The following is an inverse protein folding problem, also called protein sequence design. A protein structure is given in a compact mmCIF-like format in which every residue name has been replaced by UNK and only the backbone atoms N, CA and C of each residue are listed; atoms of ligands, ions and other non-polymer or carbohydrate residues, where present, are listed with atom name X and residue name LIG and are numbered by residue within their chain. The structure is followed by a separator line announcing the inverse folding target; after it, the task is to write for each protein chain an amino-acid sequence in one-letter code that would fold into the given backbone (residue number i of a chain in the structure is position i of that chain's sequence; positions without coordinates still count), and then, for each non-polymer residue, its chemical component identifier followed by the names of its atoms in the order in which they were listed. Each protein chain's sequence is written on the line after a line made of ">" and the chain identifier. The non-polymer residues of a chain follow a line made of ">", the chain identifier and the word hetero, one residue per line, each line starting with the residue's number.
data_IF_480293543176
#
_entry.id   IF_480293543176
#
_cell.length_a   1.000
_cell.length_b   1.000
_cell.length_c   1.000
_cell.angle_alpha   90.00
_cell.angle_beta   90.00
_cell.angle_gamma   90.00
#
_symmetry.space_group_name_H-M   'P 1'
#
loop_
_entity.id
_entity.type
_entity.pdbx_description
1 polymer ?
#
# COMPACT_ATOMS: atom_id res chain seq x y z
N UNK A 1 32.43 14.24 -24.34
CA UNK A 1 32.03 12.94 -25.18
C UNK A 1 30.63 13.51 -25.94
N UNK A 2 30.51 13.74 -27.12
CA UNK A 2 29.87 13.88 -28.29
C UNK A 2 28.13 13.19 -27.77
N UNK A 3 28.55 12.10 -27.21
CA UNK A 3 27.51 11.87 -26.81
C UNK A 3 26.60 11.90 -25.74
N UNK A 4 27.67 12.48 -24.61
CA UNK A 4 27.14 13.14 -23.25
C UNK A 4 26.58 14.01 -23.04
N UNK A 5 26.66 14.85 -24.03
CA UNK A 5 26.78 16.43 -24.99
C UNK A 5 24.87 16.61 -25.50
N UNK A 6 24.93 15.38 -26.02
CA UNK A 6 23.45 15.15 -26.53
C UNK A 6 22.37 14.69 -25.83
N UNK A 7 23.09 14.12 -24.76
CA UNK A 7 22.49 13.24 -23.62
C UNK A 7 21.66 14.71 -22.60
N UNK A 8 22.35 15.13 -22.63
CA UNK A 8 22.11 16.47 -21.75
C UNK A 8 21.50 17.52 -22.56
N UNK A 9 21.77 18.03 -24.00
CA UNK A 9 20.80 18.83 -24.35
C UNK A 9 19.27 18.38 -24.61
N UNK A 10 18.92 17.05 -25.22
CA UNK A 10 17.68 16.40 -25.65
C UNK A 10 17.38 16.44 -23.56
N UNK A 11 17.74 16.09 -22.83
CA UNK A 11 17.85 17.05 -21.53
C UNK A 11 16.95 18.02 -21.20
N UNK A 12 17.95 18.87 -21.68
CA UNK A 12 17.21 20.54 -21.48
C UNK A 12 16.14 20.85 -22.58
N UNK A 13 16.07 20.26 -23.36
CA UNK A 13 15.40 20.54 -25.25
C UNK A 13 13.65 20.08 -24.18
N UNK A 14 13.58 18.88 -23.70
CA UNK A 14 12.86 18.13 -23.37
C UNK A 14 12.24 18.21 -21.78
N UNK A 15 13.00 19.35 -21.68
CA UNK A 15 13.31 19.55 -20.21
C UNK A 15 13.40 18.42 -19.33
N UNK A 16 13.44 17.42 -19.80
CA UNK A 16 13.51 16.07 -18.72
C UNK A 16 14.87 16.03 -17.56
N UNK A 17 14.57 15.05 -16.59
CA UNK A 17 16.22 15.01 -16.27
C UNK A 17 16.29 13.46 -16.63
N UNK A 18 17.64 12.69 -16.60
CA UNK A 18 18.05 11.55 -16.75
C UNK A 18 18.82 11.35 -15.89
N UNK A 19 18.76 9.89 -15.49
CA UNK A 19 19.66 9.44 -14.48
C UNK A 19 20.52 8.17 -14.80
N UNK A 20 21.54 7.76 -14.04
CA UNK A 20 22.19 7.14 -14.44
C UNK A 20 22.28 6.69 -13.34
N UNK A 21 22.39 4.80 -12.90
CA UNK A 21 22.73 4.52 -11.43
C UNK A 21 24.32 3.78 -12.28
N UNK A 22 25.25 3.83 -11.56
CA UNK A 22 26.32 3.02 -11.62
C UNK A 22 26.52 2.11 -10.44
N UNK A 23 27.46 0.79 -10.32
CA UNK A 23 27.99 0.81 -8.97
C UNK A 23 29.49 1.28 -9.09
N UNK A 24 30.18 1.49 -8.10
CA UNK A 24 31.25 1.55 -7.93
C UNK A 24 31.86 0.08 -7.57
N UNK A 25 33.44 -0.25 -7.58
CA UNK A 25 34.06 -0.86 -7.39
C UNK A 25 34.03 -1.47 -5.59
N UNK A 26 33.34 -0.54 -4.73
CA UNK A 26 32.91 -0.79 -3.39
C UNK A 26 31.61 -1.40 -2.95
N UNK A 27 30.68 -1.43 -4.61
CA UNK A 27 29.53 -1.74 -4.18
C UNK A 27 28.41 -0.58 -4.08
N UNK A 28 29.31 0.70 -3.94
CA UNK A 28 28.37 1.69 -3.36
C UNK A 28 28.03 2.62 -5.27
N UNK A 29 26.42 2.84 -4.78
CA UNK A 29 25.77 3.35 -5.70
C UNK A 29 25.85 4.56 -5.82
N UNK A 30 26.50 5.31 -7.14
CA UNK A 30 26.69 6.18 -7.61
C UNK A 30 26.24 6.96 -8.32
N UNK A 31 25.27 8.45 -8.58
CA UNK A 31 24.48 8.40 -9.73
C UNK A 31 24.99 9.75 -10.61
N UNK A 32 24.58 9.31 -11.81
CA UNK A 32 24.68 10.59 -12.60
C UNK A 32 23.54 11.05 -13.48
N UNK A 33 23.71 12.56 -13.11
CA UNK A 33 22.00 13.04 -13.34
C UNK A 33 22.35 14.24 -14.27
N UNK A 34 22.07 14.47 -15.97
CA UNK A 34 21.80 14.68 -16.94
C UNK A 34 20.37 15.96 -16.52
N UNK A 35 20.85 17.22 -16.72
CA UNK A 35 19.97 18.03 -16.70
C UNK A 35 19.59 18.30 -15.20
N UNK A 36 20.22 18.55 -14.41
CA UNK A 36 20.46 19.08 -13.12
C UNK A 36 19.28 20.21 -12.31
N UNK A 37 19.00 20.81 -13.00
CA UNK A 37 18.34 22.29 -12.87
C UNK A 37 16.88 21.69 -12.42
N UNK A 38 16.71 21.13 -13.81
CA UNK A 38 15.06 20.93 -13.52
C UNK A 38 14.49 20.18 -12.42
N UNK A 39 14.96 19.24 -11.44
CA UNK A 39 13.76 18.80 -10.30
C UNK A 39 14.84 18.64 -9.22
N UNK A 40 14.34 19.26 -7.76
CA UNK A 40 14.72 18.32 -6.90
C UNK A 40 14.17 17.28 -6.66
N UNK A 41 14.38 15.92 -6.84
CA UNK A 41 13.73 14.65 -6.58
C UNK A 41 14.79 14.80 -5.16
N UNK A 42 14.00 14.62 -4.07
CA UNK A 42 14.99 13.61 -2.79
C UNK A 42 15.94 12.86 -2.95
N UNK A 43 15.11 12.05 -4.01
CA UNK A 43 15.78 10.75 -4.62
C UNK A 43 17.21 11.07 -4.94
N UNK A 44 18.31 12.29 -5.65
CA UNK A 44 19.69 12.70 -5.27
C UNK A 44 20.23 13.45 -4.12
N UNK A 45 19.39 14.42 -3.41
CA UNK A 45 19.38 15.05 -2.20
C UNK A 45 20.24 14.39 -1.30
N UNK A 46 19.49 12.98 -0.68
CA UNK A 46 20.24 12.00 0.09
C UNK A 46 21.38 11.18 -0.43
N UNK A 47 22.24 11.47 -1.21
CA UNK A 47 23.00 10.34 -2.13
C UNK A 47 24.25 10.50 -2.25
N UNK A 48 24.96 10.12 -1.26
CA UNK A 48 26.55 10.19 -0.97
C UNK A 48 27.37 10.71 -2.22
N UNK A 49 27.42 10.49 -3.79
CA UNK A 49 28.23 10.87 -4.81
C UNK A 49 27.47 11.38 -6.11
N UNK A 50 27.48 12.44 -6.28
CA UNK A 50 27.40 12.65 -7.49
C UNK A 50 28.73 13.29 -8.30
N UNK A 51 28.38 12.19 -9.43
CA UNK A 51 29.42 11.94 -10.81
C UNK A 51 29.38 13.35 -11.44
N UNK A 52 30.59 13.81 -11.95
CA UNK A 52 30.68 14.68 -12.83
C UNK A 52 30.89 14.17 -14.42
N UNK A 53 30.49 14.67 -15.19
CA UNK A 53 30.60 14.18 -17.08
C UNK A 53 31.82 13.88 -17.38
N UNK A 54 32.77 14.36 -16.16
CA UNK A 54 33.99 13.92 -16.81
C UNK A 54 34.19 12.30 -16.20
N UNK A 55 33.87 11.97 -14.96
CA UNK A 55 33.82 10.90 -14.36
C UNK A 55 33.54 9.64 -15.26
N UNK A 56 32.33 9.83 -16.14
CA UNK A 56 31.39 8.90 -16.62
C UNK A 56 32.27 9.25 -18.27
N UNK A 57 33.27 9.63 -18.45
CA UNK A 57 33.97 9.22 -19.91
C UNK A 57 34.93 8.04 -20.07
N UNK A 58 35.19 7.70 -18.47
CA UNK A 58 35.55 6.39 -17.93
C UNK A 58 35.08 5.34 -17.93
N UNK A 59 33.50 5.63 -17.60
CA UNK A 59 32.88 4.45 -17.43
C UNK A 59 32.01 3.95 -18.63
N UNK A 60 31.68 2.72 -18.65
CA UNK A 60 30.79 2.33 -19.49
C UNK A 60 29.34 3.12 -19.74
N UNK A 61 29.54 3.46 -21.57
CA UNK A 61 27.98 4.60 -21.12
C UNK A 61 26.83 3.90 -21.44
N UNK A 62 26.91 2.45 -21.96
CA UNK A 62 25.61 1.47 -22.18
C UNK A 62 25.21 1.33 -20.92
N UNK A 63 23.82 0.86 -21.07
CA UNK A 63 23.10 0.56 -19.68
C UNK A 63 21.67 1.31 -20.17
N UNK A 64 20.75 0.96 -18.31
CA UNK A 64 19.38 1.53 -18.63
C UNK A 64 19.70 2.74 -17.66
N UNK A 65 18.70 3.62 -18.13
CA UNK A 65 18.70 4.82 -17.83
C UNK A 65 17.40 5.36 -16.94
N UNK A 66 17.12 6.20 -16.47
CA UNK A 66 16.21 6.63 -15.58
C UNK A 66 15.28 8.03 -15.90
N UNK A 67 14.35 8.26 -16.69
CA UNK A 67 14.02 9.93 -17.01
C UNK A 67 13.44 9.97 -16.11
N UNK A 68 12.57 11.29 -15.99
CA UNK A 68 11.71 11.72 -14.67
C UNK A 68 11.20 12.77 -16.15
N UNK A 69 9.84 12.94 -15.92
CA UNK A 69 9.36 14.48 -16.62
C UNK A 69 7.87 13.69 -16.41
N UNK A 70 7.50 14.95 -16.90
CA UNK A 70 5.87 14.83 -16.89
C UNK A 70 5.57 14.20 -18.11
N UNK A 71 5.70 15.22 -19.10
CA UNK A 71 5.59 15.33 -20.56
C UNK A 71 7.00 15.20 -21.42
N UNK A 72 7.21 14.42 -22.33
CA UNK A 72 8.38 14.51 -22.89
C UNK A 72 7.84 13.49 -24.33
N UNK A 73 8.29 13.83 -25.43
CA UNK A 73 8.30 13.19 -27.17
C UNK A 73 9.24 12.35 -26.70
N UNK A 74 8.70 10.61 -26.44
CA UNK A 74 9.89 9.72 -26.85
C UNK A 74 10.52 9.69 -28.50
N UNK A 75 9.42 10.02 -29.32
CA UNK A 75 10.23 10.02 -30.73
C UNK A 75 11.16 10.92 -30.79
N UNK A 76 11.11 11.98 -30.34
CA UNK A 76 12.00 13.23 -30.49
C UNK A 76 13.48 12.98 -30.15
N UNK A 77 12.93 12.36 -28.67
CA UNK A 77 14.75 11.86 -27.38
C UNK A 77 15.19 10.44 -28.29
N UNK A 78 14.26 9.52 -29.07
CA UNK A 78 15.12 8.37 -29.51
C UNK A 78 15.76 8.75 -31.26
N UNK A 79 14.60 9.55 -31.73
CA UNK A 79 15.41 10.47 -32.66
C UNK A 79 16.67 10.99 -32.76
N UNK A 80 16.77 12.06 -31.52
CA UNK A 80 18.17 12.77 -31.34
C UNK A 80 19.41 11.81 -30.76
N UNK A 81 18.96 10.81 -30.07
CA UNK A 81 20.14 9.59 -29.45
C UNK A 81 20.27 8.69 -30.85
N UNK A 82 19.66 8.36 -31.97
CA UNK A 82 19.88 7.79 -32.99
C UNK A 82 20.31 8.14 -34.07
N UNK A 83 20.57 9.58 -34.23
CA UNK A 83 21.30 10.88 -34.89
C UNK A 83 22.62 10.81 -33.60
N UNK A 84 22.68 10.55 -32.72
CA UNK A 84 24.53 10.60 -32.08
C UNK A 84 24.76 8.83 -32.33
N UNK A 85 24.45 8.01 -33.43
CA UNK A 85 24.68 6.56 -33.57
C UNK A 85 24.02 5.71 -32.27
N UNK A 86 23.28 6.09 -31.48
CA UNK A 86 22.89 5.21 -30.26
C UNK A 86 21.26 4.50 -30.61
N UNK A 87 21.35 3.37 -30.10
CA UNK A 87 19.91 2.55 -30.06
C UNK A 87 19.14 2.60 -28.67
N UNK A 88 18.26 3.32 -28.75
CA UNK A 88 17.32 3.10 -27.36
C UNK A 88 16.21 2.87 -27.43
N UNK A 89 16.07 2.39 -26.36
CA UNK A 89 14.32 1.67 -26.04
C UNK A 89 13.70 2.49 -24.68
N UNK A 90 12.31 2.96 -25.32
CA UNK A 90 11.96 3.42 -23.95
C UNK A 90 11.07 2.77 -23.59
N UNK A 91 10.90 2.48 -22.08
CA UNK A 91 9.83 1.31 -21.28
C UNK A 91 8.92 2.57 -20.43
N UNK A 92 7.95 2.38 -20.85
CA UNK A 92 6.98 3.22 -19.00
C UNK A 92 6.91 2.40 -18.04
N UNK A 93 7.36 2.95 -17.26
CA UNK A 93 7.09 2.37 -16.14
C UNK A 93 5.77 2.59 -15.04
N UNK A 94 4.94 1.43 -15.12
CA UNK A 94 3.61 1.88 -14.16
C UNK A 94 3.36 1.94 -13.15
N UNK A 95 4.16 2.84 -12.74
CA UNK A 95 3.92 2.63 -11.18
C UNK A 95 2.81 2.11 -9.98
N UNK A 96 1.93 1.93 -10.46
CA UNK A 96 0.61 0.63 -10.05
C UNK A 96 0.92 -0.17 -10.38
N UNK A 97 1.31 -1.08 -11.98
CA UNK A 97 1.69 -2.19 -11.69
C UNK A 97 3.05 -2.73 -10.75
N UNK A 98 4.26 -1.56 -10.76
CA UNK A 98 4.98 -1.65 -9.50
C UNK A 98 4.57 -1.81 -8.51
N UNK A 99 4.07 -1.19 -7.61
CA UNK A 99 3.37 -1.39 -6.44
C UNK A 99 2.40 -3.10 -5.90
N UNK A 100 1.30 -3.19 -7.28
CA UNK A 100 1.10 -4.82 -7.16
C UNK A 100 2.08 -5.91 -7.30
N UNK A 101 2.98 -5.76 -8.33
CA UNK A 101 4.51 -7.01 -8.29
C UNK A 101 5.14 -6.57 -7.03
N UNK A 102 5.31 -5.50 -6.24
CA UNK A 102 6.47 -5.26 -4.96
C UNK A 102 5.44 -6.07 -3.73
N UNK A 103 3.95 -6.28 -3.73
CA UNK A 103 2.86 -6.70 -2.70
C UNK A 103 3.16 -8.08 -3.35
N UNK A 104 2.82 -8.64 -4.34
CA UNK A 104 3.27 -10.18 -4.36
C UNK A 104 4.37 -10.57 -4.38
N UNK A 105 5.53 -10.35 -4.21
CA UNK A 105 7.21 -10.43 -4.21
C UNK A 105 7.47 -10.60 -3.14
N UNK A 106 6.47 -9.77 -1.92
CA UNK A 106 6.75 -9.89 -0.76
C UNK A 106 5.84 -10.96 -0.36
N UNK A 107 4.96 -11.36 -0.80
CA UNK A 107 4.26 -12.30 -0.03
C UNK A 107 2.97 -11.57 0.68
N UNK A 108 2.90 -10.49 0.57
CA UNK A 108 1.78 -9.79 1.18
C UNK A 108 0.44 -9.27 1.01
N UNK A 109 -0.11 -10.75 -0.22
CA UNK A 109 -1.20 -10.18 -1.00
C UNK A 109 -2.10 -11.29 0.21
N UNK A 110 -1.49 -12.72 0.41
CA UNK A 110 -2.45 -13.21 1.22
C UNK A 110 -2.88 -12.60 2.89
N UNK A 111 -2.00 -12.16 3.66
CA UNK A 111 -2.08 -11.37 4.69
C UNK A 111 -3.21 -10.33 4.35
N UNK A 112 -3.13 -10.03 3.34
CA UNK A 112 -4.65 -8.83 2.75
C UNK A 112 -5.58 -9.03 2.90
N UNK A 113 -5.54 -10.16 2.17
CA UNK A 113 -7.21 -10.62 2.17
C UNK A 113 -7.45 -11.37 3.57
N UNK A 114 -6.68 -12.47 4.46
CA UNK A 114 -6.74 -12.84 5.38
C UNK A 114 -7.41 -11.35 6.20
N UNK A 115 -7.10 -10.30 6.59
CA UNK A 115 -7.20 -9.26 7.33
C UNK A 115 -9.05 -9.11 6.62
N UNK A 116 -8.83 -8.52 5.50
CA UNK A 116 -9.69 -8.52 4.98
C UNK A 116 -11.29 -9.75 5.40
N UNK A 117 -11.47 -10.87 5.14
CA UNK A 117 -12.07 -12.05 5.82
C UNK A 117 -12.65 -11.56 7.16
N UNK A 118 -11.36 -11.39 7.79
CA UNK A 118 -11.45 -11.63 9.41
C UNK A 118 -12.35 -10.10 9.75
N UNK A 119 -11.88 -9.16 9.24
CA UNK A 119 -13.14 -7.68 9.12
C UNK A 119 -14.36 -8.12 8.80
N UNK A 120 -14.48 -8.66 7.84
CA UNK A 120 -15.31 -9.15 7.84
C UNK A 120 -16.24 -10.23 8.14
N UNK A 121 -15.83 -10.95 9.05
CA UNK A 121 -16.31 -11.96 10.16
C UNK A 121 -16.31 -11.53 11.52
N UNK A 122 -15.54 -10.76 11.86
CA UNK A 122 -15.56 -9.45 12.67
C UNK A 122 -17.00 -8.40 13.00
N UNK A 123 -17.66 -8.14 11.65
CA UNK A 123 -18.66 -7.68 11.47
C UNK A 123 -20.40 -7.97 11.89
N UNK A 124 -19.85 -9.51 11.19
CA UNK A 124 -20.90 -10.39 10.86
C UNK A 124 -21.32 -11.00 12.39
N UNK A 125 -19.78 -11.05 13.44
CA UNK A 125 -20.41 -11.71 14.31
C UNK A 125 -20.76 -10.43 15.41
N UNK A 126 -20.59 -9.30 15.34
CA UNK A 126 -20.99 -8.18 16.23
C UNK A 126 -22.18 -8.40 16.09
N UNK A 127 -22.69 -8.20 14.83
CA UNK A 127 -24.31 -8.52 14.12
C UNK A 127 -25.02 -9.14 14.53
N UNK A 128 -24.34 -10.32 14.17
CA UNK A 128 -25.37 -11.24 15.42
C UNK A 128 -25.37 -11.82 16.46
N UNK A 129 -24.32 -11.53 17.49
CA UNK A 129 -24.27 -11.29 18.97
C UNK A 129 -25.60 -10.21 18.67
N UNK A 130 -25.47 -8.73 18.74
CA UNK A 130 -26.29 -8.05 18.57
C UNK A 130 -28.02 -8.60 18.40
N UNK A 131 -28.31 -9.03 17.63
CA UNK A 131 -29.66 -9.89 16.63
C UNK A 131 -30.44 -9.10 17.85
N UNK A 132 -30.95 -9.60 18.95
CA UNK A 132 -31.97 -9.50 19.46
C UNK A 132 -32.29 -7.77 19.77
N UNK A 133 -30.62 -7.21 20.43
CA UNK A 133 -31.24 -6.07 20.69
C UNK A 133 -31.34 -5.15 18.77
N UNK A 134 -31.27 -5.46 17.89
CA UNK A 134 -31.92 -5.29 16.48
C UNK A 134 -33.58 -5.56 16.56
N UNK A 135 -33.75 -6.64 16.95
CA UNK A 135 -35.10 -7.05 16.77
C UNK A 135 -36.00 -6.44 17.83
N UNK A 136 -35.48 -6.01 18.80
CA UNK A 136 -36.54 -5.10 19.74
C UNK A 136 -36.19 -3.74 19.41
N UNK A 137 -35.61 -3.36 18.45
CA UNK A 137 -35.54 -1.69 17.59
C UNK A 137 -36.07 -1.67 16.55
N UNK A 138 -36.41 -3.13 15.89
CA UNK A 138 -37.52 -3.38 14.63
C UNK A 138 -39.07 -3.16 15.35
N UNK A 139 -39.36 -3.65 16.35
CA UNK A 139 -40.55 -4.21 17.13
C UNK A 139 -41.08 -2.52 17.71
N UNK A 140 -40.39 -1.91 18.28
CA UNK A 140 -40.63 -0.41 18.51
C UNK A 140 -40.45 0.73 16.51
N UNK A 141 -40.25 0.24 15.62
CA UNK A 141 -41.03 1.02 14.63
C UNK A 141 -39.21 1.71 14.03
N UNK A 142 -38.07 1.03 14.33
CA UNK A 142 -37.06 1.64 13.92
C UNK A 142 -37.15 1.15 12.58
N UNK A 143 -36.90 2.13 11.31
CA UNK A 143 -36.63 1.38 9.87
C UNK A 143 -35.02 0.92 9.80
N UNK A 144 -34.26 -0.21 8.80
CA UNK A 144 -33.60 -0.70 8.57
C UNK A 144 -32.56 0.57 8.58
N UNK A 145 -32.28 1.42 8.06
CA UNK A 145 -31.81 3.09 7.98
C UNK A 145 -31.28 3.72 8.96
N UNK A 146 -32.69 3.90 9.86
CA UNK A 146 -32.45 4.21 11.18
C UNK A 146 -31.23 3.20 11.98
N UNK A 147 -31.55 2.20 12.18
CA UNK A 147 -30.77 1.36 12.91
C UNK A 147 -28.94 0.99 12.77
N UNK A 148 -29.36 1.50 11.43
CA UNK A 148 -27.87 1.52 10.70
C UNK A 148 -26.97 2.78 11.31
N UNK A 149 -27.82 3.90 10.74
CA UNK A 149 -27.10 5.33 11.50
C UNK A 149 -27.36 5.37 12.76
N UNK A 150 -27.98 4.47 13.63
CA UNK A 150 -27.84 4.56 15.35
C UNK A 150 -26.64 4.62 15.69
N UNK A 151 -26.46 5.21 16.49
CA UNK A 151 -25.06 6.00 17.19
C UNK A 151 -23.71 6.01 16.51
N UNK A 152 -24.07 6.46 15.12
CA UNK A 152 -23.28 6.36 14.14
C UNK A 152 -21.34 7.14 14.37
N UNK A 153 -21.83 8.23 15.30
CA UNK A 153 -20.79 9.00 16.08
C UNK A 153 -20.40 8.20 17.04
N UNK A 154 -20.57 7.99 17.90
CA UNK A 154 -20.15 6.38 18.12
C UNK A 154 -18.48 6.01 17.80
N UNK A 155 -19.30 5.23 16.48
CA UNK A 155 -18.07 4.48 15.86
C UNK A 155 -17.48 5.20 15.00
N UNK A 156 -17.79 6.52 14.95
CA UNK A 156 -16.89 7.65 14.40
C UNK A 156 -15.67 8.13 14.94
N UNK A 157 -16.06 8.24 16.52
CA UNK A 157 -15.29 8.36 17.41
C UNK A 157 -13.80 7.37 17.48
N UNK A 158 -14.22 6.15 17.39
CA UNK A 158 -14.05 4.71 18.25
C UNK A 158 -13.11 5.04 16.64
N UNK A 159 -13.32 5.29 15.62
CA UNK A 159 -12.06 5.24 14.25
C UNK A 159 -11.37 5.86 14.20
N UNK A 160 -11.65 7.31 14.77
CA UNK A 160 -10.46 8.84 15.24
C UNK A 160 -9.63 8.02 16.18
N UNK A 161 -10.24 7.38 17.32
CA UNK A 161 -8.86 7.09 18.58
C UNK A 161 -7.80 5.88 17.85
N UNK A 162 -8.57 5.13 16.63
CA UNK A 162 -8.15 3.71 16.85
C UNK A 162 -6.79 4.42 15.28
N UNK A 163 -7.15 5.16 14.33
CA UNK A 163 -6.66 5.77 13.65
C UNK A 163 -5.18 6.87 14.06
N UNK A 164 -5.34 7.21 15.32
CA UNK A 164 -4.43 8.14 15.91
C UNK A 164 -3.43 7.40 16.76
N UNK A 165 -3.76 6.24 17.34
CA UNK A 165 -3.01 5.03 17.69
C UNK A 165 -1.67 4.62 16.62
N UNK A 166 -2.81 3.93 15.51
CA UNK A 166 -1.75 3.59 14.69
C UNK A 166 -1.21 4.41 14.06
N UNK A 167 -1.40 5.95 13.82
CA UNK A 167 -0.44 7.04 13.47
C UNK A 167 0.94 6.86 14.01
N UNK A 168 0.41 7.52 15.04
CA UNK A 168 1.83 7.18 16.25
C UNK A 168 2.70 6.18 16.32
N UNK A 169 2.40 4.67 16.32
CA UNK A 169 2.74 3.54 16.24
C UNK A 169 3.53 3.31 14.80
N UNK A 170 3.12 4.10 13.76
CA UNK A 170 4.22 4.11 12.40
C UNK A 170 4.80 4.97 12.70
N UNK A 171 4.80 5.95 13.01
CA UNK A 171 5.89 6.92 13.42
C UNK A 171 7.20 6.13 14.83
N UNK A 172 6.37 5.43 15.54
CA UNK A 172 7.50 4.79 16.28
C UNK A 172 8.20 3.93 15.63
N UNK A 173 7.59 3.33 14.62
CA UNK A 173 8.51 2.23 13.97
C UNK A 173 9.23 2.66 13.28
N UNK A 174 9.06 3.99 12.53
CA UNK A 174 10.18 4.43 11.69
C UNK A 174 11.47 5.09 12.65
N UNK A 175 11.07 5.69 13.51
CA UNK A 175 12.07 5.53 13.76
C UNK A 175 12.93 5.13 15.03
N UNK A 176 12.01 3.67 15.11
CA UNK A 176 12.92 2.42 15.62
C UNK A 176 13.88 2.05 14.31
N UNK A 177 13.52 1.81 13.14
CA UNK A 177 13.42 1.66 12.54
C UNK A 177 14.92 2.33 11.31
N UNK A 178 15.23 3.35 11.86
CA UNK A 178 15.78 4.31 11.11
C UNK A 178 15.84 4.90 9.66
N UNK A 179 14.67 4.80 9.58
CA UNK A 179 14.28 4.87 7.68
C UNK A 179 14.00 6.45 7.86
N UNK A 180 15.17 6.82 6.60
CA UNK A 180 15.00 7.91 6.05
C UNK A 180 13.92 8.08 4.93
N UNK A 181 12.81 9.04 5.59
CA UNK A 181 11.69 9.46 5.17
C UNK A 181 11.53 10.86 4.84
N UNK A 182 11.26 11.08 3.37
CA UNK A 182 10.45 12.42 3.25
C UNK A 182 8.67 12.37 4.34
N UNK A 183 8.47 12.96 4.89
CA UNK A 183 7.65 13.70 6.22
C UNK A 183 6.35 13.72 5.21
N UNK A 184 6.68 14.41 4.56
CA UNK A 184 5.41 15.22 4.12
C UNK A 184 4.92 13.83 2.54
N UNK A 185 5.69 13.14 2.33
CA UNK A 185 5.62 12.26 1.22
C UNK A 185 4.81 10.91 2.06
N UNK A 186 5.34 10.78 2.90
CA UNK A 186 4.89 9.65 4.16
C UNK A 186 3.04 10.08 4.79
N UNK A 187 3.25 11.31 5.33
CA UNK A 187 2.00 11.42 5.57
C UNK A 187 0.50 11.44 4.23
N UNK A 188 1.22 12.07 3.06
CA UNK A 188 0.44 12.30 1.62
C UNK A 188 -0.08 10.78 1.75
N UNK A 189 0.83 9.95 1.71
CA UNK A 189 0.63 8.23 1.41
C UNK A 189 -0.43 7.64 2.60
N UNK A 190 0.03 7.82 3.75
CA UNK A 190 -0.78 7.72 4.68
C UNK A 190 -2.42 7.84 4.87
N UNK A 191 -2.45 9.15 4.03
CA UNK A 191 -3.76 9.42 4.02
C UNK A 191 -4.67 8.93 3.29
N UNK A 192 -3.95 8.69 1.96
CA UNK A 192 -4.60 7.94 1.41
C UNK A 192 -4.87 6.18 1.59
N UNK A 193 -3.79 5.70 1.91
CA UNK A 193 -4.13 4.06 2.48
C UNK A 193 -5.11 4.18 3.65
N UNK A 194 -5.20 5.37 4.47
CA UNK A 194 -6.28 5.66 5.47
C UNK A 194 -7.74 5.46 5.26
N UNK A 195 -7.94 6.52 3.96
CA UNK A 195 -8.92 6.78 3.17
C UNK A 195 -9.67 5.31 2.28
N UNK A 196 -8.70 4.95 1.85
CA UNK A 196 -9.10 2.84 0.99
C UNK A 196 -9.33 2.16 2.15
N UNK A 197 -8.57 2.32 3.57
CA UNK A 197 -8.95 1.43 4.49
C UNK A 197 -10.28 1.22 4.88
N UNK A 198 -10.86 3.05 5.28
CA UNK A 198 -11.98 3.17 5.32
C UNK A 198 -13.14 3.41 4.40
N UNK A 199 -12.74 3.09 3.05
CA UNK A 199 -14.02 2.39 2.27
C UNK A 199 -14.05 1.08 2.25
N UNK A 200 -12.75 0.11 2.20
CA UNK A 200 -13.30 -1.32 2.47
C UNK A 200 -13.88 -1.03 3.57
N UNK A 201 -13.72 -1.20 5.04
CA UNK A 201 -14.03 -1.50 6.18
C UNK A 201 -15.76 -1.00 6.15
N UNK A 202 -16.20 0.10 5.82
CA UNK A 202 -17.16 0.75 5.43
C UNK A 202 -17.89 -0.19 5.09
N UNK A 203 -17.56 -0.62 3.64
CA UNK A 203 -18.22 -1.75 2.42
C UNK A 203 -18.41 -2.57 3.22
N UNK A 204 -17.80 -3.30 3.74
CA UNK A 204 -17.55 -4.54 5.37
C UNK A 204 -18.66 -4.67 5.89
N UNK A 205 -19.10 -3.37 6.47
CA UNK A 205 -19.78 -3.00 7.29
C UNK A 205 -20.93 -2.98 6.92
N UNK A 206 -21.25 -2.30 6.29
CA UNK A 206 -22.60 -1.71 5.41
C UNK A 206 -23.13 -3.66 5.12
N UNK A 207 -22.08 -4.45 4.50
CA UNK A 207 -22.57 -5.88 4.07
C UNK A 207 -23.03 -6.65 5.02
N UNK A 208 -22.32 -6.53 6.44
CA UNK A 208 -23.32 -7.36 7.31
C UNK A 208 -24.44 -6.79 7.96
N UNK A 209 -24.95 -5.87 7.35
CA UNK A 209 -26.44 -5.65 7.24
C UNK A 209 -27.45 -6.46 7.11
N UNK A 210 -26.58 -6.87 5.42
CA UNK A 210 -27.53 -8.09 4.99
C UNK A 210 -28.46 -8.69 6.11
N UNK A 211 -27.83 -9.51 7.07
CA UNK A 211 -28.54 -10.32 8.47
C UNK A 211 -29.32 -9.82 8.75
N UNK A 212 -29.92 -8.33 8.85
CA UNK A 212 -30.96 -7.46 9.23
C UNK A 212 -32.18 -8.26 8.50
N UNK A 213 -32.03 -8.08 7.08
CA UNK A 213 -32.97 -8.21 6.31
C UNK A 213 -33.79 -9.76 6.60
N UNK A 214 -32.90 -10.52 6.70
CA UNK A 214 -34.01 -11.93 7.09
C UNK A 214 -34.04 -11.99 8.59
N UNK A 215 -34.50 -11.15 9.61
CA UNK A 215 -34.29 -10.96 10.50
C UNK A 215 -36.23 -11.50 10.90
N UNK A 216 -36.22 -12.29 11.54
CA UNK A 216 -38.07 -12.89 11.77
C UNK A 216 -37.92 -12.13 13.17
N UNK A 217 -38.54 -11.27 13.66
CA UNK A 217 -38.84 -10.53 15.10
C UNK A 217 -39.67 -11.82 15.66
N UNK A 218 -40.70 -12.21 15.64
CA UNK A 218 -40.86 -13.01 16.62
C UNK A 218 -40.06 -14.13 17.06
N UNK A 219 -39.20 -15.15 15.88
CA UNK A 219 -38.58 -16.16 16.21
C UNK A 219 -37.59 -15.71 17.07
N UNK A 220 -36.81 -14.56 16.90
CA UNK A 220 -35.45 -13.98 17.19
C UNK A 220 -35.98 -13.47 18.79
N UNK A 221 -36.96 -12.70 18.95
CA UNK A 221 -37.27 -13.02 20.53
C UNK A 221 -37.41 -14.07 21.36
N UNK A 222 -38.26 -15.17 20.69
CA UNK A 222 -38.37 -16.48 21.18
C UNK A 222 -37.01 -17.42 21.20
N UNK A 223 -35.91 -16.72 20.63
CA UNK A 223 -34.98 -17.62 21.21
C UNK A 223 -35.13 -19.10 20.59
N UNK A 224 -35.85 -18.91 19.21
CA UNK A 224 -35.60 -20.55 19.24
C UNK A 224 -35.39 -20.64 17.80
N UNK A 225 -35.02 -19.70 16.41
CA UNK A 225 -34.40 -19.94 15.35
C UNK A 225 -33.40 -19.24 14.84
N UNK A 226 -33.57 -17.69 15.36
CA UNK A 226 -32.60 -16.71 14.74
C UNK A 226 -31.26 -16.73 15.75
N UNK A 227 -31.49 -17.48 17.37
CA UNK A 227 -30.06 -17.35 17.79
C UNK A 227 -29.71 -18.53 18.08
N UNK A 228 -30.07 -19.32 17.17
CA UNK A 228 -29.32 -20.73 17.40
C UNK A 228 -28.19 -20.46 16.02
N UNK A 229 -28.90 -19.68 15.19
CA UNK A 229 -28.22 -19.99 13.78
C UNK A 229 -26.95 -18.48 14.07
N UNK A 230 -27.12 -17.75 15.13
CA UNK A 230 -26.47 -16.52 15.08
C UNK A 230 -25.29 -17.07 16.43
N UNK A 231 -25.35 -17.76 17.07
CA UNK A 231 -24.49 -18.54 18.19
C UNK A 231 -23.53 -19.59 17.06
N UNK A 232 -24.27 -20.18 15.90
CA UNK A 232 -23.47 -21.31 15.04
C UNK A 232 -22.90 -20.18 14.28
N UNK A 233 -23.15 -19.35 14.05
CA UNK A 233 -22.57 -18.10 13.25
C UNK A 233 -21.16 -17.86 13.61
N UNK A 234 -21.24 -17.04 15.44
CA UNK A 234 -20.44 -16.45 15.88
C UNK A 234 -19.48 -17.66 16.62
N UNK A 235 -19.51 -18.82 16.65
CA UNK A 235 -18.73 -20.04 16.88
C UNK A 235 -17.64 -20.50 15.67
N UNK A 236 -18.49 -20.29 14.87
CA UNK A 236 -18.26 -20.51 13.54
C UNK A 236 -16.97 -19.61 12.74
N UNK A 237 -17.30 -18.22 13.12
CA UNK A 237 -16.48 -17.36 12.88
C UNK A 237 -15.67 -17.03 13.62
N UNK A 238 -15.45 -17.60 15.22
CA UNK A 238 -13.86 -17.47 15.65
C UNK A 238 -13.11 -18.14 15.59
N UNK A 239 -13.90 -19.78 15.22
CA UNK A 239 -13.17 -20.87 14.94
C UNK A 239 -11.94 -20.39 13.50
N UNK A 240 -12.56 -20.06 12.72
CA UNK A 240 -12.20 -19.68 11.81
C UNK A 240 -11.31 -18.46 11.49
N UNK A 241 -11.73 -17.39 12.47
CA UNK A 241 -10.82 -16.63 13.21
C UNK A 241 -9.29 -17.02 13.57
N UNK A 242 -9.55 -18.10 14.62
CA UNK A 242 -8.36 -18.34 14.95
C UNK A 242 -7.48 -19.55 14.00
N UNK A 243 -8.44 -19.44 13.31
CA UNK A 243 -7.04 -20.68 11.81
C UNK A 243 -6.15 -19.90 10.96
N UNK A 244 -7.13 -18.60 10.36
CA UNK A 244 -6.47 -17.79 9.87
C UNK A 244 -5.63 -16.53 10.81
N UNK A 245 -5.63 -16.36 12.39
CA UNK A 245 -4.43 -16.16 12.85
C UNK A 245 -3.73 -17.53 13.19
N UNK A 246 -3.60 -18.32 13.52
CA UNK A 246 -2.17 -19.86 13.26
C UNK A 246 -1.61 -19.63 12.42
N UNK A 247 -2.22 -19.30 11.09
CA UNK A 247 -1.73 -19.74 9.36
C UNK A 247 -0.88 -18.28 9.42
N UNK A 248 -1.56 -16.96 10.20
CA UNK A 248 -0.31 -15.41 9.82
C UNK A 248 0.72 -16.27 10.63
N UNK A 249 0.65 -16.13 11.70
CA UNK A 249 1.85 -16.79 12.45
C UNK A 249 2.69 -17.79 12.21
N UNK A 250 2.37 -19.04 11.20
CA UNK A 250 3.01 -20.13 10.98
C UNK A 250 3.76 -19.20 9.99
N UNK A 251 3.13 -18.32 8.95
CA UNK A 251 3.67 -17.89 7.65
C UNK A 251 4.90 -16.99 8.59
N UNK A 252 4.70 -16.25 9.07
CA UNK A 252 5.05 -15.01 9.71
C UNK A 252 6.52 -15.80 10.34
N UNK A 253 6.38 -16.72 11.21
CA UNK A 253 7.05 -17.65 11.64
C UNK A 253 8.51 -18.44 10.84
N UNK A 254 7.67 -18.80 9.25
CA UNK A 254 8.74 -19.11 8.30
C UNK A 254 9.43 -18.01 7.68
N UNK A 255 8.92 -17.11 7.65
CA UNK A 255 9.78 -15.93 7.01
C UNK A 255 10.95 -15.14 7.48
N UNK A 256 10.72 -15.69 8.92
CA UNK A 256 11.97 -15.45 10.32
C UNK A 256 12.63 -16.55 10.13
N UNK A 257 12.07 -17.54 10.12
CA UNK A 257 13.40 -18.78 9.67
C UNK A 257 13.98 -18.83 8.61
N UNK A 258 13.74 -18.20 7.45
CA UNK A 258 14.43 -17.68 6.26
C UNK A 258 15.29 -17.00 6.43
N UNK A 259 15.04 -15.50 7.30
CA UNK A 259 15.37 -14.68 7.51
C UNK A 259 17.10 -14.93 8.50
N UNK A 260 16.62 -15.80 9.31
CA UNK A 260 17.48 -16.03 10.61
C UNK A 260 19.10 -16.89 9.50
N UNK A 261 18.10 -17.78 8.46
CA UNK A 261 19.04 -19.00 7.88
C UNK A 261 20.16 -18.11 6.85
N UNK A 262 19.46 -16.60 6.65
CA UNK A 262 20.14 -16.02 5.43
C UNK A 262 21.50 -15.03 6.69
N UNK A 263 21.29 -14.76 8.12
CA UNK A 263 22.05 -14.01 8.80
C UNK A 263 23.01 -15.27 9.64
N UNK A 264 22.81 -16.35 9.70
CA UNK A 264 23.76 -17.27 10.12
C UNK A 264 24.21 -18.00 9.04
N UNK A 265 24.12 -17.58 7.96
CA UNK A 265 25.04 -17.72 6.83
C UNK A 265 26.54 -16.99 6.30
#
# INVERSE_FOLDING_TARGET
>A
SKVLDVIESGAKNQNIQIIKSVKDFDNKKEFFVFNSKRNNSDFIRNKTSLLTPSDLLNREIKGKYYIIGEHFNVEELTSELKKAGLTSEVEYINRNILFFELVIDNDLLVPFIFLGVLYLLYFLYDRGYNLKFYAIQKLHGFSTTRIIFHNIHIKIIYWLVLTTIFFIANILIIHIANLELDFLMFIRRFIVLLFVFACITTLLWLISYSLLLKLSIPLTLKGKKGYKFSIFMGTFTKCIMVLILSFLLAQNLNAYTKLKNIYDS
#
